data_IF_767960982034
#
_entry.id   IF_767960982034
#
_cell.length_a   1.000
_cell.length_b   1.000
_cell.length_c   1.000
_cell.angle_alpha   90.00
_cell.angle_beta   90.00
_cell.angle_gamma   90.00
#
_symmetry.space_group_name_H-M   'P 1'
#
loop_
_entity.id
_entity.type
_entity.pdbx_description
1 polymer ?
#
# COMPACT_ATOMS: atom_id res chain seq x y z
N UNK A 1 2.70 0.76 9.43
CA UNK A 1 2.91 1.38 8.37
C UNK A 1 3.17 1.51 7.09
N UNK A 2 4.36 2.10 7.81
CA UNK A 2 6.01 2.60 6.79
C UNK A 2 6.26 1.21 6.21
N UNK A 3 6.79 0.14 6.84
CA UNK A 3 7.02 -0.92 6.12
C UNK A 3 6.02 -1.86 5.02
N UNK A 4 4.27 -1.23 5.05
CA UNK A 4 3.45 -1.84 4.19
C UNK A 4 3.67 -0.76 3.20
N UNK A 5 4.10 0.40 3.59
CA UNK A 5 4.52 2.12 2.51
C UNK A 5 5.03 1.44 1.24
N UNK A 6 6.56 0.82 2.08
CA UNK A 6 7.82 0.59 1.43
C UNK A 6 7.47 -0.98 0.19
N UNK A 7 6.82 -2.07 0.88
CA UNK A 7 6.47 -2.84 0.05
C UNK A 7 5.61 -2.69 -0.94
N UNK A 8 4.88 -1.60 -1.01
CA UNK A 8 3.70 -1.66 -1.82
C UNK A 8 4.61 -0.93 -3.19
N UNK A 9 5.27 0.20 -2.44
CA UNK A 9 6.09 1.00 -3.30
C UNK A 9 7.26 0.46 -4.44
N UNK A 10 8.00 -0.73 -3.70
CA UNK A 10 8.52 -1.89 -4.48
C UNK A 10 8.29 -2.73 -4.89
N UNK A 11 7.06 -3.34 -4.38
CA UNK A 11 6.40 -4.82 -5.34
C UNK A 11 5.74 -4.60 -6.14
N UNK A 12 5.20 -3.02 -6.14
CA UNK A 12 3.76 -2.25 -7.35
C UNK A 12 2.66 -3.25 -7.24
N UNK A 13 2.56 -3.41 -6.04
CA UNK A 13 1.21 -3.94 -5.74
C UNK A 13 0.70 -3.95 -4.65
N UNK A 14 -0.81 -3.41 -4.34
CA UNK A 14 -1.67 -3.40 -3.41
C UNK A 14 -3.03 -3.73 -3.14
N UNK A 15 -2.97 -4.28 -2.50
CA UNK A 15 -4.37 -5.77 -1.79
C UNK A 15 -4.02 -5.95 -0.62
N UNK A 16 -5.40 -5.91 -0.26
CA UNK A 16 -5.36 -6.34 1.21
C UNK A 16 -4.62 -7.78 1.32
N UNK A 17 -5.26 -8.91 0.72
CA UNK A 17 -4.28 -10.22 1.07
C UNK A 17 -2.90 -10.00 0.78
N UNK A 18 -2.17 -9.30 0.04
CA UNK A 18 -1.04 -9.16 -0.34
C UNK A 18 -0.51 -8.47 0.77
N UNK A 19 -0.94 -7.10 1.45
CA UNK A 19 -0.47 -6.64 2.71
C UNK A 19 -0.39 -7.61 3.83
N UNK A 20 -1.27 -8.61 3.68
CA UNK A 20 -2.08 -9.39 5.08
C UNK A 20 -0.58 -11.05 4.85
N UNK A 21 -0.63 -11.01 3.59
CA UNK A 21 0.76 -12.79 3.43
C UNK A 21 2.16 -11.75 3.63
N UNK A 22 2.41 -10.47 3.04
CA UNK A 22 3.94 -10.25 3.69
C UNK A 22 4.14 -9.70 4.49
N UNK A 23 3.63 -9.07 5.46
CA UNK A 23 3.62 -8.81 6.48
C UNK A 23 3.21 -9.76 7.78
N UNK A 24 2.97 -10.77 7.14
CA UNK A 24 2.21 -12.24 8.47
C UNK A 24 1.51 -11.86 9.59
N UNK A 25 -0.04 -10.31 8.78
CA UNK A 25 -0.63 -10.17 9.68
C UNK A 25 -2.05 -10.88 9.44
N UNK A 26 -2.96 -10.19 10.57
CA UNK A 26 -5.18 -10.63 9.98
C UNK A 26 -5.35 -9.53 8.82
N UNK A 27 -6.23 -10.15 8.39
CA UNK A 27 -6.50 -9.51 7.60
C UNK A 27 -7.30 -8.15 7.63
N UNK A 28 -8.06 -7.77 8.86
CA UNK A 28 -8.46 -6.58 9.58
C UNK A 28 -7.10 -5.35 9.52
N UNK A 29 -6.28 -6.34 10.05
CA UNK A 29 -5.18 -5.25 10.31
C UNK A 29 -4.56 -4.46 8.79
N UNK A 30 -4.65 -5.87 7.59
CA UNK A 30 -4.23 -5.35 6.52
C UNK A 30 -5.18 -4.48 5.80
N UNK A 31 -6.40 -4.52 5.88
CA UNK A 31 -7.39 -3.94 5.36
C UNK A 31 -7.36 -2.09 6.17
N UNK A 32 -7.55 -2.02 7.31
CA UNK A 32 -7.16 -0.39 7.41
C UNK A 32 -5.95 -0.02 7.18
N UNK A 33 -5.13 -0.84 7.12
CA UNK A 33 -3.39 -0.43 6.04
C UNK A 33 -3.57 -0.02 5.01
N UNK A 34 -4.48 -0.48 4.45
CA UNK A 34 -4.75 -0.32 2.89
C UNK A 34 -6.20 0.87 2.67
N UNK A 35 -6.61 1.24 3.81
CA UNK A 35 -7.94 2.17 4.07
C UNK A 35 -7.17 3.30 4.01
N UNK A 36 -6.23 3.63 4.97
CA UNK A 36 -5.31 4.37 5.33
C UNK A 36 -4.27 5.26 4.30
N UNK A 37 -3.56 3.82 3.61
CA UNK A 37 -2.82 4.46 2.32
C UNK A 37 -3.90 5.15 0.97
N UNK A 38 -4.99 4.44 1.40
CA UNK A 38 -6.04 4.91 0.40
C UNK A 38 -6.52 6.79 0.43
N UNK A 39 -6.60 7.02 1.98
CA UNK A 39 -6.57 8.55 2.73
C UNK A 39 -5.78 9.14 2.37
N UNK A 40 -4.52 9.00 2.48
CA UNK A 40 -2.91 9.59 2.46
C UNK A 40 -2.36 9.57 1.23
N UNK A 41 -3.48 8.69 -0.22
CA UNK A 41 -3.02 8.79 -1.42
C UNK A 41 -1.99 8.16 -2.06
N UNK A 42 -1.89 7.38 -0.92
CA UNK A 42 -0.60 6.05 -1.40
C UNK A 42 -1.08 5.42 -2.75
N UNK A 43 -2.25 4.76 -2.24
CA UNK A 43 -2.93 4.11 -3.61
C UNK A 43 -4.35 4.62 -4.09
N UNK A 44 -4.52 4.29 -4.96
CA UNK A 44 -6.18 4.90 -5.62
C UNK A 44 -6.82 3.50 -5.02
N UNK A 45 -8.34 3.94 -5.45
CA UNK A 45 -9.33 3.52 -5.33
C UNK A 45 -8.81 1.52 -5.84
N UNK A 46 -10.18 0.87 -4.92
CA UNK A 46 -9.72 -0.56 -5.61
C UNK A 46 -10.80 -0.88 -6.79
N UNK A 47 -9.73 -1.57 -7.50
CA UNK A 47 -10.96 -1.78 -8.69
C UNK A 47 -11.84 -3.46 -8.57
N UNK A 48 -12.05 -3.60 -9.90
CA UNK A 48 -13.36 -4.83 -9.35
C UNK A 48 -12.51 -6.54 -8.86
N UNK A 49 -11.40 -6.19 -8.81
CA UNK A 49 -10.27 -7.87 -8.34
C UNK A 49 -9.82 -7.12 -7.10
N UNK A 50 -10.14 -5.95 -6.79
CA UNK A 50 -9.48 -5.55 -4.82
C UNK A 50 -8.51 -5.20 -5.09
N UNK A 51 -7.57 -4.86 -6.66
CA UNK A 51 -5.79 -4.44 -6.65
C UNK A 51 -6.51 -2.73 -6.16
N UNK A 52 -5.24 -2.56 -6.01
CA UNK A 52 -5.07 -0.60 -5.94
C UNK A 52 -4.58 -0.08 -7.02
N UNK A 53 -4.91 0.80 -7.58
CA UNK A 53 -3.88 2.04 -8.09
C UNK A 53 -2.68 2.15 -7.41
N UNK A 54 -1.17 2.67 -7.90
CA UNK A 54 -0.36 2.93 -6.79
C UNK A 54 0.52 4.41 -7.03
N UNK A 55 -0.09 4.92 -6.22
CA UNK A 55 -0.09 6.58 -6.98
C UNK A 55 1.61 7.31 -6.21
N UNK A 56 2.12 7.04 -5.38
CA UNK A 56 3.43 6.95 -5.09
C UNK A 56 4.68 6.64 -6.15
N UNK A 57 5.52 7.30 -6.32
CA UNK A 57 6.68 7.26 -7.52
C UNK A 57 7.76 7.03 -6.58
N UNK A 58 9.08 6.54 -7.02
CA UNK A 58 9.59 5.53 -6.31
C UNK A 58 10.91 7.03 -5.53
N UNK A 59 10.35 7.96 -6.35
CA UNK A 59 11.46 9.04 -6.05
C UNK A 59 11.00 10.40 -4.71
N UNK A 60 10.37 9.66 -3.93
CA UNK A 60 10.11 10.97 -2.60
C UNK A 60 10.79 10.47 -1.71
N UNK A 61 12.11 9.91 -1.92
CA UNK A 61 13.59 9.52 -1.20
C UNK A 61 14.52 11.16 -1.53
N UNK A 62 13.71 11.63 -2.45
CA UNK A 62 14.92 13.21 -3.02
C UNK A 62 14.53 14.19 -2.71
N UNK A 63 13.62 14.02 -1.47
CA UNK A 63 13.30 15.87 -1.11
C UNK A 63 13.77 16.10 0.03
N UNK A 64 15.17 15.55 0.96
CA UNK A 64 15.74 15.90 1.66
C UNK A 64 17.36 16.32 1.48
N UNK A 65 17.62 16.94 -0.14
CA UNK A 65 18.59 17.92 -0.28
C UNK A 65 18.42 19.20 -0.51
#
# INVERSE_FOLDING_TARGET
>A
YDRAVAIVARDRKASTSYIQRRLSIGYNRAASIIERMEQEGVVGPANHAGKREILVREEDENDFR
#
